data_IF_065385655028
#
_entry.id   IF_065385655028
#
_cell.length_a   1.000
_cell.length_b   1.000
_cell.length_c   1.000
_cell.angle_alpha   90.00
_cell.angle_beta   90.00
_cell.angle_gamma   90.00
#
_symmetry.space_group_name_H-M   'P 1'
#
loop_
_entity.id
_entity.type
_entity.pdbx_description
1 polymer ?
#
# COMPACT_ATOMS: atom_id res chain seq x y z
N UNK A 1 10.37 -24.47 -28.08
CA UNK A 1 10.41 -23.06 -27.23
C UNK A 1 10.03 -23.31 -25.15
N UNK A 2 10.66 -22.80 -25.16
CA UNK A 2 10.25 -22.63 -23.31
C UNK A 2 9.23 -21.55 -23.39
N UNK A 3 8.14 -21.70 -23.33
CA UNK A 3 6.86 -20.57 -23.10
C UNK A 3 6.88 -19.57 -22.33
N UNK A 4 7.84 -20.34 -21.08
CA UNK A 4 7.84 -19.51 -19.93
C UNK A 4 8.98 -18.67 -19.74
N UNK A 5 9.95 -18.66 -20.53
CA UNK A 5 11.02 -17.93 -20.15
C UNK A 5 10.99 -16.28 -20.60
N UNK A 6 10.07 -15.95 -21.51
CA UNK A 6 9.86 -14.33 -21.54
C UNK A 6 9.72 -14.23 -20.17
N UNK A 7 8.70 -14.34 -19.27
CA UNK A 7 8.03 -14.15 -17.94
C UNK A 7 8.61 -14.77 -16.41
N UNK A 8 9.71 -15.17 -16.79
CA UNK A 8 10.12 -15.76 -15.65
C UNK A 8 10.40 -15.49 -14.74
N UNK A 9 11.03 -14.26 -14.97
CA UNK A 9 11.52 -13.17 -13.84
C UNK A 9 10.36 -12.78 -12.85
N UNK A 10 9.24 -12.25 -13.58
CA UNK A 10 7.42 -11.50 -13.54
C UNK A 10 7.48 -12.82 -12.32
N UNK A 11 7.62 -13.97 -12.92
CA UNK A 11 6.84 -15.35 -12.29
C UNK A 11 7.40 -15.21 -10.71
N UNK A 12 8.72 -15.12 -10.91
CA UNK A 12 10.17 -15.26 -9.51
C UNK A 12 9.84 -14.45 -8.25
N UNK A 13 9.63 -13.14 -8.98
CA UNK A 13 9.04 -11.80 -8.25
C UNK A 13 7.60 -12.24 -7.54
N UNK A 14 6.28 -12.82 -8.36
CA UNK A 14 5.47 -13.09 -7.61
C UNK A 14 5.43 -13.97 -6.50
N UNK A 15 6.19 -15.18 -7.15
CA UNK A 15 6.23 -16.25 -5.79
C UNK A 15 7.02 -15.47 -4.51
N UNK A 16 8.47 -14.69 -4.60
CA UNK A 16 8.77 -13.88 -3.67
C UNK A 16 7.72 -13.32 -3.35
N UNK A 17 6.73 -12.37 -3.71
CA UNK A 17 5.56 -11.69 -3.24
C UNK A 17 4.64 -13.01 -2.32
N UNK A 18 4.46 -13.59 -2.44
CA UNK A 18 3.69 -14.51 -1.76
C UNK A 18 4.51 -15.11 -0.73
N UNK A 19 5.65 -15.45 -1.01
CA UNK A 19 6.37 -15.88 0.45
C UNK A 19 6.53 -15.08 1.85
N UNK A 20 7.33 -13.56 0.64
CA UNK A 20 7.13 -12.55 1.74
C UNK A 20 5.59 -12.06 2.47
N UNK A 21 4.53 -12.44 1.88
CA UNK A 21 3.46 -12.47 2.83
C UNK A 21 2.89 -13.08 4.13
N UNK A 22 3.38 -14.87 3.40
CA UNK A 22 3.36 -15.88 4.36
C UNK A 22 3.91 -15.75 5.42
N UNK A 23 5.27 -15.02 5.66
CA UNK A 23 6.45 -15.18 6.27
C UNK A 23 5.92 -13.49 7.03
N UNK A 24 5.24 -12.35 6.73
CA UNK A 24 4.65 -11.30 7.11
C UNK A 24 3.99 -11.92 7.87
N UNK A 25 2.91 -12.60 7.45
CA UNK A 25 1.66 -13.52 8.60
C UNK A 25 2.26 -13.90 9.34
N UNK A 26 2.93 -14.75 9.42
CA UNK A 26 3.53 -15.46 10.53
C UNK A 26 4.21 -14.82 11.67
N UNK A 27 4.37 -13.26 11.22
CA UNK A 27 5.98 -12.47 11.88
C UNK A 27 4.61 -12.14 12.86
N UNK A 28 3.27 -11.07 11.60
CA UNK A 28 2.55 -11.02 12.85
C UNK A 28 1.69 -11.89 13.74
N UNK A 29 1.40 -13.09 13.73
CA UNK A 29 1.14 -13.34 14.46
C UNK A 29 1.80 -14.12 15.43
N UNK A 30 3.21 -14.09 15.42
CA UNK A 30 3.84 -14.10 16.50
C UNK A 30 4.25 -13.48 17.47
N UNK A 31 4.10 -12.12 16.97
CA UNK A 31 4.37 -11.04 17.49
C UNK A 31 3.19 -9.47 17.85
N UNK A 32 1.99 -10.20 17.53
CA UNK A 32 0.79 -9.40 17.51
C UNK A 32 0.83 -8.60 19.14
N UNK A 33 0.35 -8.97 20.32
CA UNK A 33 0.37 -8.54 21.28
C UNK A 33 1.35 -7.63 21.63
N UNK A 34 3.10 -7.66 21.10
CA UNK A 34 4.34 -6.82 21.14
C UNK A 34 3.99 -5.37 20.40
N UNK A 35 3.38 -5.94 18.65
CA UNK A 35 3.13 -4.82 17.73
C UNK A 35 1.65 -3.58 18.50
N UNK A 36 0.59 -4.47 18.95
CA UNK A 36 -0.28 -3.87 19.28
C UNK A 36 0.07 -3.06 20.37
N UNK A 37 0.98 -3.80 21.80
CA UNK A 37 1.28 -2.81 22.66
C UNK A 37 2.12 -1.65 22.65
N UNK A 38 3.26 -1.91 21.72
CA UNK A 38 3.71 -0.64 21.27
C UNK A 38 3.27 0.75 20.47
N UNK A 39 2.25 0.55 19.78
CA UNK A 39 1.37 0.82 19.07
C UNK A 39 0.34 1.67 20.28
N UNK A 40 0.09 0.95 21.38
CA UNK A 40 -0.39 1.87 22.33
C UNK A 40 0.25 2.74 22.90
N UNK A 41 1.18 1.98 23.59
CA UNK A 41 2.31 2.80 24.11
C UNK A 41 2.89 4.04 23.51
N UNK A 42 3.11 4.34 22.23
CA UNK A 42 3.59 5.26 21.57
C UNK A 42 2.29 6.33 21.30
N UNK A 43 1.15 5.67 21.10
CA UNK A 43 -0.25 6.50 21.13
C UNK A 43 -0.30 7.44 22.52
N UNK A 44 -0.31 6.59 23.76
CA UNK A 44 -0.47 7.59 25.03
C UNK A 44 0.90 8.40 25.42
N UNK A 45 2.03 8.17 24.67
CA UNK A 45 2.95 9.12 24.69
C UNK A 45 2.64 10.27 23.97
N UNK A 46 1.94 10.07 22.78
CA UNK A 46 1.73 11.30 21.88
C UNK A 46 0.75 12.15 22.51
N UNK A 47 -0.54 11.73 23.11
CA UNK A 47 -1.55 12.24 23.82
C UNK A 47 -1.33 12.63 24.95
N UNK A 48 -0.08 12.50 25.73
CA UNK A 48 0.58 13.03 26.95
C UNK A 48 1.40 14.21 26.47
N UNK A 49 2.17 14.58 25.61
CA UNK A 49 2.68 15.63 25.54
C UNK A 49 2.24 17.02 25.40
N UNK A 50 0.49 17.03 24.64
CA UNK A 50 0.49 18.38 24.71
C UNK A 50 -0.43 18.42 26.41
N UNK A 51 -0.71 17.59 26.54
CA UNK A 51 -1.25 17.77 27.99
C UNK A 51 -0.81 18.20 28.98
N UNK A 52 0.63 17.89 28.57
CA UNK A 52 1.56 18.18 29.35
C UNK A 52 2.33 19.42 29.47
N UNK A 53 2.56 19.91 28.15
CA UNK A 53 2.45 21.88 27.88
C UNK A 53 1.71 22.44 27.86
N UNK A 54 -0.04 22.34 28.10
CA UNK A 54 -0.53 22.85 28.21
C UNK A 54 -0.65 22.96 30.01
N UNK A 55 -0.76 21.90 30.91
CA UNK A 55 -0.19 22.20 32.20
C UNK A 55 0.75 23.35 32.80
N UNK A 56 2.18 23.31 31.80
CA UNK A 56 3.12 24.06 32.16
C UNK A 56 2.91 25.21 32.03
N UNK A 57 2.05 25.65 30.59
CA UNK A 57 1.88 27.10 30.03
C UNK A 57 1.00 27.49 31.39
N UNK A 58 -0.11 26.90 31.64
CA UNK A 58 -0.74 27.16 32.99
C UNK A 58 -0.68 27.54 34.23
N UNK A 59 0.44 26.55 34.46
CA UNK A 59 1.07 26.71 35.55
C UNK A 59 2.06 28.63 35.87
N UNK A 60 2.97 28.47 34.61
CA UNK A 60 3.90 29.46 34.18
C UNK A 60 2.56 30.99 34.12
N UNK A 61 1.33 30.61 33.75
CA UNK A 61 0.79 31.77 33.90
C UNK A 61 0.09 31.91 35.42
N UNK A 62 -0.16 31.57 35.79
CA UNK A 62 -0.88 31.52 37.31
C UNK A 62 0.34 31.57 38.26
N UNK A 63 1.72 31.66 38.00
CA UNK A 63 2.66 32.12 38.44
C UNK A 63 3.13 34.09 38.60
N UNK A 64 2.15 34.29 37.60
CA UNK A 64 2.55 35.35 37.13
C UNK A 64 1.40 36.42 37.40
N UNK A 65 0.50 35.90 38.12
CA UNK A 65 -1.30 36.49 38.04
C UNK A 65 -1.48 36.64 39.63
N UNK A 66 -0.22 36.09 40.32
CA UNK A 66 -0.55 36.52 42.06
C UNK A 66 -0.08 38.56 42.14
N UNK A 67 -0.40 39.28 41.61
CA UNK A 67 -0.69 40.62 41.91
C UNK A 67 -1.52 41.49 41.10
N UNK A 68 -3.29 40.76 41.08
CA UNK A 68 -4.03 41.59 40.17
C UNK A 68 -5.10 41.31 40.68
N UNK A 69 -5.90 41.96 41.53
CA UNK A 69 -7.39 42.07 41.92
C UNK A 69 -8.49 42.78 40.50
N UNK A 70 -8.81 41.61 40.18
CA UNK A 70 -10.12 42.48 38.97
C UNK A 70 -10.83 41.48 38.45
N UNK A 71 -12.30 42.06 38.57
CA UNK A 71 -13.50 40.76 37.79
C UNK A 71 -13.22 40.58 36.43
N UNK A 72 -12.98 39.68 35.43
CA UNK A 72 -13.45 39.62 34.18
C UNK A 72 -13.88 38.23 33.73
N UNK A 73 -15.20 37.91 33.65
CA UNK A 73 -15.86 36.48 32.88
C UNK A 73 -14.68 36.41 31.93
N UNK A 74 -14.55 35.03 31.65
CA UNK A 74 -13.94 34.26 30.27
C UNK A 74 -15.10 33.45 29.52
N UNK A 75 -15.47 34.16 28.55
CA UNK A 75 -16.23 33.48 27.36
C UNK A 75 -15.34 32.05 26.71
N UNK A 76 -15.67 31.16 26.99
CA UNK A 76 -15.84 29.97 26.57
C UNK A 76 -16.32 29.97 24.84
N UNK A 77 -14.77 29.63 24.29
CA UNK A 77 -15.12 29.36 23.05
C UNK A 77 -13.77 28.29 22.71
N UNK A 78 -14.12 27.15 23.12
CA UNK A 78 -13.44 25.50 23.18
C UNK A 78 -13.79 25.06 21.18
N UNK A 79 -12.25 25.50 20.62
CA UNK A 79 -12.29 25.49 19.15
C UNK A 79 -12.97 23.86 19.10
N UNK A 80 -13.87 23.53 18.69
CA UNK A 80 -14.30 22.15 18.09
C UNK A 80 -13.54 21.71 17.02
N UNK A 81 -12.90 20.48 17.62
CA UNK A 81 -11.78 20.29 16.31
C UNK A 81 -13.02 19.28 15.73
N UNK A 82 -13.96 19.18 14.46
CA UNK A 82 -14.67 18.11 14.21
C UNK A 82 -13.94 17.86 13.04
N UNK A 83 -13.47 16.54 13.72
CA UNK A 83 -12.74 15.04 13.23
C UNK A 83 -13.42 14.48 12.94
N UNK A 84 -14.74 14.14 12.46
CA UNK A 84 -15.87 12.71 12.56
C UNK A 84 -14.73 11.71 12.03
N UNK A 85 -13.78 11.35 12.54
CA UNK A 85 -13.12 9.87 12.35
C UNK A 85 -14.31 8.87 13.02
N UNK A 86 -15.29 8.00 12.22
CA UNK A 86 -15.34 6.99 12.69
C UNK A 86 -14.65 5.38 13.18
N UNK A 87 -13.01 5.88 13.10
CA UNK A 87 -12.38 4.72 13.18
C UNK A 87 -11.73 4.73 14.74
N UNK A 88 -10.90 3.45 14.76
CA UNK A 88 -10.74 3.33 16.38
C UNK A 88 -10.12 4.13 16.79
N UNK A 89 -9.07 3.58 17.94
CA UNK A 89 -7.63 4.31 17.62
C UNK A 89 -6.61 4.18 17.15
N UNK A 90 -5.66 5.19 17.05
CA UNK A 90 -4.63 5.17 15.97
C UNK A 90 -3.56 3.66 15.82
N UNK A 91 -3.24 3.11 17.24
CA UNK A 91 -3.14 1.58 17.06
C UNK A 91 -3.80 1.12 16.04
N UNK A 92 -5.41 0.95 16.54
CA UNK A 92 -5.84 0.10 15.62
C UNK A 92 -5.95 0.57 14.13
N UNK A 93 -6.00 1.56 13.84
CA UNK A 93 -6.03 1.78 12.28
C UNK A 93 -4.34 1.33 11.43
N UNK A 94 -3.17 1.54 12.52
CA UNK A 94 -1.96 1.01 12.13
C UNK A 94 -2.26 -0.55 12.11
N UNK A 95 -2.62 -1.32 13.33
CA UNK A 95 -2.60 -2.74 12.86
C UNK A 95 -3.40 -3.29 11.40
N UNK A 96 -4.32 -2.86 11.23
CA UNK A 96 -5.38 -2.63 10.07
C UNK A 96 -4.69 -2.50 9.30
N UNK A 97 -3.84 -1.79 8.87
CA UNK A 97 -2.79 -1.39 7.73
C UNK A 97 -1.77 -2.40 7.63
N UNK A 98 -1.27 -2.94 8.80
CA UNK A 98 -0.14 -3.61 8.83
C UNK A 98 -0.86 -5.62 7.96
N UNK A 99 -2.05 -5.54 8.38
CA UNK A 99 -2.92 -6.37 8.23
C UNK A 99 -2.99 -6.77 6.56
N UNK A 100 -3.62 -5.46 6.35
CA UNK A 100 -3.50 -5.16 4.70
C UNK A 100 -2.50 -5.07 3.88
N UNK A 101 -1.53 -4.84 4.52
CA UNK A 101 0.13 -5.70 3.83
C UNK A 101 0.34 -6.89 3.68
N UNK A 102 -0.25 -7.88 4.38
CA UNK A 102 0.01 -9.33 4.50
C UNK A 102 -1.39 -9.63 3.57
N UNK A 103 -2.63 -9.16 3.39
CA UNK A 103 -3.51 -9.65 2.71
C UNK A 103 -2.96 -9.24 0.98
N UNK A 104 -2.88 -7.94 1.20
CA UNK A 104 -2.40 -7.38 -0.78
C UNK A 104 -1.35 -8.70 -1.01
N UNK A 105 0.44 -8.64 -0.29
CA UNK A 105 0.86 -9.87 -0.40
C UNK A 105 0.83 -10.77 -1.22
N UNK A 106 -0.48 -11.91 -0.22
CA UNK A 106 -0.83 -12.81 -0.71
C UNK A 106 -1.90 -12.91 -1.99
N UNK A 107 -2.66 -11.79 -2.13
CA UNK A 107 -3.50 -11.82 -2.95
C UNK A 107 -2.73 -11.45 -4.52
N UNK A 108 -2.27 -10.20 -4.24
CA UNK A 108 -1.36 -9.68 -5.53
C UNK A 108 -0.52 -11.05 -5.82
N UNK A 109 0.21 -11.66 -4.87
CA UNK A 109 1.46 -12.70 -5.68
C UNK A 109 0.61 -13.55 -6.75
N UNK A 110 -0.12 -13.93 -6.13
CA UNK A 110 -1.20 -14.74 -6.83
C UNK A 110 -1.73 -14.62 -8.04
N UNK A 111 -2.69 -13.55 -7.63
CA UNK A 111 -2.74 -12.79 -8.93
C UNK A 111 -2.01 -12.78 -10.41
N UNK A 112 -0.85 -12.01 -9.95
CA UNK A 112 0.10 -12.01 -10.84
C UNK A 112 0.99 -13.23 -11.24
N UNK A 113 0.86 -14.43 -10.49
CA UNK A 113 1.32 -15.26 -10.81
C UNK A 113 0.31 -15.80 -12.38
N UNK A 114 -1.08 -15.82 -11.73
CA UNK A 114 -1.88 -16.58 -12.73
C UNK A 114 -2.05 -15.41 -13.80
N UNK A 115 -1.51 -14.07 -13.91
CA UNK A 115 -1.59 -13.21 -15.05
C UNK A 115 -0.63 -13.57 -15.88
N UNK A 116 0.47 -14.12 -15.16
CA UNK A 116 1.76 -14.00 -15.60
C UNK A 116 2.03 -15.41 -16.70
N UNK A 117 1.53 -16.09 -16.13
CA UNK A 117 0.93 -17.34 -16.87
C UNK A 117 0.29 -17.42 -18.19
N UNK A 118 -1.03 -16.55 -17.91
CA UNK A 118 -1.39 -16.12 -19.16
C UNK A 118 -0.82 -15.74 -20.13
N UNK A 119 -0.45 -14.21 -19.63
CA UNK A 119 0.82 -13.93 -20.39
C UNK A 119 1.50 -14.76 -21.46
N UNK A 120 2.34 -15.55 -21.01
CA UNK A 120 3.26 -16.35 -21.12
C UNK A 120 2.33 -17.23 -22.55
N UNK A 121 1.15 -17.35 -22.73
CA UNK A 121 -0.13 -18.32 -23.69
C UNK A 121 -0.29 -17.46 -24.68
N UNK A 122 -0.12 -16.35 -24.30
CA UNK A 122 -0.53 -15.14 -25.73
C UNK A 122 0.44 -15.24 -26.93
N UNK A 123 0.20 -14.76 -28.25
CA UNK A 123 1.01 -15.06 -29.54
C UNK A 123 2.00 -13.65 -29.41
N UNK A 124 1.63 -12.82 -28.40
CA UNK A 124 2.26 -11.48 -28.14
C UNK A 124 3.96 -12.09 -27.89
N UNK A 125 5.20 -11.24 -28.81
CA UNK A 125 6.51 -11.54 -29.12
C UNK A 125 6.95 -11.08 -27.28
N UNK A 126 7.77 -12.07 -27.38
CA UNK A 126 8.68 -12.34 -25.94
C UNK A 126 9.62 -11.31 -25.52
N UNK A 127 9.52 -10.19 -26.38
CA UNK A 127 10.10 -8.54 -25.92
C UNK A 127 8.81 -8.04 -24.69
N UNK A 128 7.79 -8.51 -25.40
CA UNK A 128 6.58 -7.81 -24.76
C UNK A 128 6.01 -8.28 -24.07
N UNK A 129 5.88 -9.41 -24.04
CA UNK A 129 5.68 -10.26 -22.55
C UNK A 129 6.74 -10.25 -21.32
N UNK A 130 7.76 -9.96 -21.75
CA UNK A 130 8.75 -9.52 -20.85
C UNK A 130 8.78 -8.69 -20.38
N UNK A 131 8.47 -7.48 -21.14
CA UNK A 131 7.98 -5.65 -20.00
C UNK A 131 6.27 -5.96 -19.20
N UNK A 132 5.55 -6.85 -19.82
CA UNK A 132 4.69 -7.24 -19.04
C UNK A 132 4.97 -8.18 -17.67
N UNK A 133 6.24 -9.36 -17.81
CA UNK A 133 6.74 -9.71 -16.90
C UNK A 133 7.81 -9.01 -15.51
N UNK A 134 7.82 -7.62 -16.20
CA UNK A 134 8.32 -6.82 -15.35
C UNK A 134 7.58 -5.83 -14.42
N UNK A 135 6.48 -5.59 -15.39
CA UNK A 135 5.40 -4.48 -14.85
C UNK A 135 4.37 -5.41 -13.83
N UNK A 136 4.26 -6.16 -13.80
CA UNK A 136 2.99 -6.86 -12.88
C UNK A 136 4.42 -8.04 -11.59
N UNK A 137 5.67 -8.25 -11.74
CA UNK A 137 5.90 -8.56 -10.70
C UNK A 137 6.60 -7.34 -10.36
N UNK A 138 7.12 -6.22 -10.24
CA UNK A 138 7.43 -4.88 -9.47
C UNK A 138 6.21 -4.70 -9.15
N UNK A 139 5.20 -4.37 -9.76
CA UNK A 139 3.87 -4.03 -9.17
C UNK A 139 3.21 -4.63 -7.86
N UNK A 140 3.38 -6.24 -7.88
CA UNK A 140 3.11 -7.32 -7.38
C UNK A 140 4.11 -7.27 -5.76
N UNK A 141 5.43 -6.82 -5.84
CA UNK A 141 6.60 -6.98 -4.74
C UNK A 141 6.46 -5.48 -4.20
N UNK A 142 6.01 -4.44 -5.03
CA UNK A 142 6.36 -2.90 -4.37
C UNK A 142 5.64 -2.56 -3.71
N UNK A 143 3.54 -2.94 -3.94
CA UNK A 143 2.37 -2.62 -3.19
C UNK A 143 2.01 -3.27 -1.77
N UNK A 144 2.64 -4.29 -1.48
CA UNK A 144 1.91 -4.74 -0.30
C UNK A 144 3.12 -4.10 0.63
N UNK A 145 4.75 -3.59 0.44
CA UNK A 145 5.61 -3.03 1.66
C UNK A 145 4.85 -1.38 2.12
N UNK A 146 4.10 -1.45 0.88
CA UNK A 146 3.74 0.53 1.08
C UNK A 146 2.49 0.65 2.18
N UNK A 147 2.09 -0.33 2.30
CA UNK A 147 1.06 -0.90 3.97
C UNK A 147 1.75 -0.95 4.82
N UNK A 148 2.39 -1.84 4.99
CA UNK A 148 3.14 -2.06 5.77
C UNK A 148 3.79 -0.89 6.34
N UNK A 149 4.67 -0.17 6.07
CA UNK A 149 5.35 1.22 6.07
C UNK A 149 4.50 2.20 6.30
N UNK A 150 3.35 2.24 6.02
CA UNK A 150 2.01 3.28 6.02
C UNK A 150 1.66 2.70 7.27
N UNK A 151 1.30 1.75 7.40
CA UNK A 151 0.90 1.34 9.27
C UNK A 151 1.74 1.47 10.31
N UNK A 152 3.42 1.21 10.19
CA UNK A 152 4.19 2.01 10.82
C UNK A 152 4.60 3.59 11.28
N UNK A 153 4.07 4.19 10.26
CA UNK A 153 3.95 5.69 10.09
C UNK A 153 2.99 5.80 10.82
N UNK A 154 1.66 5.37 10.86
CA UNK A 154 0.22 5.49 11.19
C UNK A 154 0.37 5.92 12.63
N UNK A 155 0.54 5.70 13.71
CA UNK A 155 0.51 6.27 15.20
C UNK A 155 1.52 7.51 15.01
N UNK A 156 2.63 7.82 14.69
CA UNK A 156 3.62 9.04 14.80
C UNK A 156 3.03 10.51 13.95
N UNK A 157 2.53 9.76 12.36
CA UNK A 157 2.08 11.08 11.43
C UNK A 157 0.84 10.89 11.54
N UNK A 158 0.02 10.21 12.05
CA UNK A 158 -1.59 10.11 12.09
C UNK A 158 -1.74 9.50 10.09
N UNK A 159 -3.21 8.91 10.03
CA UNK A 159 -3.53 8.17 9.13
C UNK A 159 -3.15 9.29 7.70
N UNK A 160 -3.76 10.05 7.66
CA UNK A 160 -3.40 10.82 6.23
C UNK A 160 -1.75 10.89 5.92
N UNK A 161 -1.24 11.62 7.00
CA UNK A 161 -0.29 12.21 6.61
C UNK A 161 0.76 10.95 6.56
N UNK A 162 0.48 9.89 7.12
CA UNK A 162 1.37 8.53 6.81
C UNK A 162 0.83 7.90 5.40
N UNK A 163 -0.19 8.18 4.91
CA UNK A 163 -0.62 7.84 3.51
C UNK A 163 0.18 8.59 2.24
N UNK A 164 0.21 9.82 2.84
CA UNK A 164 0.52 11.01 1.86
C UNK A 164 2.36 10.70 1.86
N UNK A 165 2.70 9.87 2.82
CA UNK A 165 4.03 9.65 3.03
C UNK A 165 5.00 8.88 1.70
N UNK A 166 3.63 7.67 1.84
CA UNK A 166 4.15 6.81 1.08
C UNK A 166 3.25 6.84 -0.89
N UNK A 167 2.43 7.78 -1.06
CA UNK A 167 1.84 7.49 -1.90
C UNK A 167 2.56 7.85 -3.67
N UNK A 168 4.06 7.83 -3.37
CA UNK A 168 4.94 7.96 -4.59
C UNK A 168 5.34 6.57 -4.85
N UNK A 169 5.20 5.59 -4.08
CA UNK A 169 5.46 4.15 -4.15
C UNK A 169 4.27 3.10 -4.54
N UNK A 170 3.12 4.03 -3.80
CA UNK A 170 1.86 2.86 -3.98
C UNK A 170 1.23 3.51 -5.00
N UNK A 171 1.05 4.69 -5.44
CA UNK A 171 0.67 4.77 -6.65
C UNK A 171 1.41 4.55 -8.17
N UNK A 172 2.62 4.55 -7.72
CA UNK A 172 3.25 3.89 -8.83
C UNK A 172 3.66 2.21 -8.85
N UNK A 173 3.63 1.77 -8.13
CA UNK A 173 2.99 0.11 -8.19
C UNK A 173 1.46 -0.10 -8.15
N UNK A 174 0.48 0.50 -8.00
CA UNK A 174 -1.16 0.32 -8.43
C UNK A 174 -1.34 0.66 -9.84
N UNK A 175 -0.66 1.63 -10.45
CA UNK A 175 -0.22 1.97 -11.80
C UNK A 175 0.58 1.23 -12.48
N UNK A 176 1.63 0.28 -12.19
CA UNK A 176 1.95 -0.53 -12.70
C UNK A 176 0.93 -1.71 -12.89
N UNK A 177 0.47 -2.33 -11.81
CA UNK A 177 -0.07 -3.66 -12.11
C UNK A 177 -1.71 -3.03 -12.68
N UNK A 178 -2.85 -1.91 -12.55
CA UNK A 178 -3.46 -1.96 -13.22
C UNK A 178 -3.21 -1.72 -14.76
N UNK A 179 -2.29 -0.64 -15.12
CA UNK A 179 -1.59 -1.08 -16.66
C UNK A 179 -1.29 -1.84 -17.00
N UNK A 180 -0.35 -2.96 -16.43
CA UNK A 180 -0.42 -4.41 -17.27
C UNK A 180 -1.57 -5.25 -17.24
N UNK A 181 -2.53 -4.93 -15.93
CA UNK A 181 -3.94 -5.69 -16.64
C UNK A 181 -4.58 -5.58 -17.67
N UNK A 182 -4.89 -4.18 -18.06
CA UNK A 182 -5.46 -3.13 -18.75
C UNK A 182 -4.78 -3.43 -19.99
N UNK A 183 -3.76 -3.70 -20.59
CA UNK A 183 -2.74 -4.14 -21.22
C UNK A 183 -2.84 -5.63 -21.72
N UNK A 184 -3.20 -6.33 -20.91
CA UNK A 184 -3.37 -8.10 -20.95
C UNK A 184 -4.90 -7.73 -21.47
N UNK A 185 -5.50 -7.84 -20.49
CA UNK A 185 -6.93 -7.38 -21.28
C UNK A 185 -7.05 -7.26 -22.28
N UNK A 186 -6.28 -6.11 -23.44
CA UNK A 186 -6.46 -5.41 -24.74
C UNK A 186 -5.79 -6.75 -25.59
N UNK A 187 -4.90 -7.03 -24.67
CA UNK A 187 -3.87 -8.56 -26.09
C UNK A 187 -4.89 -9.79 -26.00
N UNK A 188 -6.07 -9.67 -24.80
CA UNK A 188 -6.89 -11.09 -25.08
C UNK A 188 -8.21 -10.28 -26.52
N UNK A 189 -8.47 -9.61 -25.54
CA UNK A 189 -9.22 -8.80 -26.82
C UNK A 189 -9.10 -9.16 -28.43
N UNK A 190 -7.28 -8.41 -28.58
CA UNK A 190 -7.14 -8.17 -29.91
C UNK A 190 -7.17 -10.02 -30.39
N UNK A 191 -6.86 -10.52 -29.84
CA UNK A 191 -6.61 -12.21 -29.85
C UNK A 191 -7.89 -13.05 -30.16
N UNK A 192 -8.73 -13.05 -29.18
CA UNK A 192 -9.93 -13.15 -29.14
C UNK A 192 -10.92 -12.73 -30.59
N UNK A 193 -10.68 -11.60 -31.47
CA UNK A 193 -11.06 -11.01 -32.79
C UNK A 193 -10.23 -11.27 -34.03
N UNK A 194 -8.86 -12.18 -33.79
CA UNK A 194 -8.54 -12.27 -34.42
C UNK A 194 -7.27 -10.84 -35.31
N UNK A 195 -7.35 -10.03 -34.55
CA UNK A 195 -7.06 -8.79 -35.27
C UNK A 195 -5.37 -8.46 -35.33
N UNK A 196 -4.70 -9.34 -34.38
CA UNK A 196 -3.25 -9.52 -34.47
C UNK A 196 -2.70 -9.79 -35.94
N UNK A 197 -3.89 -10.39 -36.70
CA UNK A 197 -3.13 -10.45 -38.81
C UNK A 197 -2.46 -9.04 -38.99
N UNK A 198 -3.69 -7.67 -38.57
CA UNK A 198 -3.32 -6.17 -39.19
C UNK A 198 -1.73 -6.00 -38.92
N UNK A 199 -1.78 -4.94 -40.38
CA UNK A 199 -0.07 -4.91 -40.24
C UNK A 199 0.35 -3.83 -39.41
N UNK A 200 -0.41 -3.26 -38.51
CA UNK A 200 -0.09 -2.29 -37.07
C UNK A 200 0.37 -3.31 -36.24
N UNK A 201 -0.19 -4.18 -36.25
CA UNK A 201 -0.40 -4.93 -35.02
C UNK A 201 0.66 -5.96 -35.31
N UNK A 202 1.56 -6.22 -36.38
CA UNK A 202 2.68 -7.27 -36.43
C UNK A 202 3.56 -6.87 -35.41
N UNK A 203 3.58 -5.59 -35.24
CA UNK A 203 4.97 -4.96 -34.39
C UNK A 203 4.60 -5.95 -33.17
N UNK A 204 3.77 -6.53 -32.49
CA UNK A 204 3.52 -6.90 -30.75
C UNK A 204 3.49 -8.34 -31.08
N UNK A 205 3.11 -8.54 -32.09
CA UNK A 205 2.43 -10.19 -32.30
C UNK A 205 3.28 -11.21 -33.18
N UNK A 206 3.25 -12.39 -32.72
CA UNK A 206 4.37 -13.23 -33.44
C UNK A 206 2.91 -14.02 -34.59
N UNK A 207 3.44 -14.47 -35.94
CA UNK A 207 2.94 -14.65 -37.24
C UNK A 207 2.15 -15.65 -36.80
N UNK A 208 0.69 -15.83 -36.84
CA UNK A 208 0.10 -17.22 -36.34
C UNK A 208 0.75 -18.77 -37.22
N UNK A 209 0.99 -19.44 -36.87
CA UNK A 209 1.21 -20.67 -36.79
C UNK A 209 -0.05 -21.05 -37.89
N UNK A 210 0.08 -21.37 -38.84
CA UNK A 210 -0.88 -22.24 -39.76
C UNK A 210 -0.93 -23.72 -39.71
N UNK A 211 -1.74 -23.80 -38.43
CA UNK A 211 -1.78 -25.39 -38.08
C UNK A 211 -2.17 -26.19 -39.71
#
# INVERSE_FOLDING_TARGET
MNIINPVRHGLIMALLALITGALWAAYMATHHEQLHGAFEAQEKQMLSEPAQQLTNDMDMDMGAMQLGNGDGHPHDHAAHATGHSHSGSLAQDAMQRLLRGHIHFMGIGVLAAVLLLITALTSLKSRWKSVLGWSFGLGALAYPPAWIVMGFRTVEMGPQAAEASIMWLFASAVGLLLASMIALLVILLIESFRLQQMPLLRLFFNAPERL
#
